data_IF_240414804577
#
_entry.id   IF_240414804577
#
_cell.length_a   1.000
_cell.length_b   1.000
_cell.length_c   1.000
_cell.angle_alpha   90.00
_cell.angle_beta   90.00
_cell.angle_gamma   90.00
#
_symmetry.space_group_name_H-M   'P 1'
#
loop_
_entity.id
_entity.type
_entity.pdbx_description
1 polymer ?
#
# COMPACT_ATOMS: atom_id res chain seq x y z
N UNK A 1 -41.88 3.43 -0.30
CA UNK A 1 -41.23 2.40 -0.07
C UNK A 1 -40.02 2.94 -0.12
N UNK A 2 -38.99 2.79 1.48
CA UNK A 2 -37.89 3.59 1.40
C UNK A 2 -36.77 2.34 0.68
N UNK A 3 -36.55 2.94 -0.61
CA UNK A 3 -35.22 1.82 -1.12
C UNK A 3 -34.23 2.22 -0.20
N UNK A 4 -34.46 1.39 1.00
CA UNK A 4 -32.71 0.91 1.67
C UNK A 4 -31.77 1.09 0.83
N UNK A 5 -31.07 2.34 0.26
CA UNK A 5 -29.66 2.59 -0.61
C UNK A 5 -28.23 1.56 -0.01
N UNK A 6 -28.36 0.48 -0.09
CA UNK A 6 -27.09 -0.18 0.28
C UNK A 6 -25.59 0.58 -0.24
N UNK A 7 -25.47 1.54 0.15
CA UNK A 7 -23.85 2.14 0.11
C UNK A 7 -22.99 1.34 0.66
N UNK A 8 -22.21 0.22 -0.72
CA UNK A 8 -21.05 -0.07 -0.66
C UNK A 8 -19.86 1.17 -0.15
N UNK A 9 -19.38 1.21 0.75
CA UNK A 9 -17.94 1.88 0.66
C UNK A 9 -17.05 1.42 0.39
N UNK A 10 -16.45 1.61 -1.06
CA UNK A 10 -15.62 1.05 -1.58
C UNK A 10 -14.09 1.01 -1.03
N UNK A 11 -13.66 2.50 0.28
CA UNK A 11 -12.58 2.15 0.77
C UNK A 11 -12.84 1.39 1.77
N UNK A 12 -13.53 1.26 2.98
CA UNK A 12 -13.88 0.29 3.59
C UNK A 12 -13.07 -1.16 3.09
N UNK A 13 -13.95 -1.45 2.13
CA UNK A 13 -13.74 -2.86 1.37
C UNK A 13 -12.45 -2.80 1.08
N UNK A 14 -11.52 -1.74 0.58
CA UNK A 14 -10.27 -1.90 -0.20
C UNK A 14 -9.18 -2.15 1.27
N UNK A 15 -9.65 -1.12 2.74
CA UNK A 15 -8.87 -1.36 4.02
C UNK A 15 -8.93 -2.80 4.40
N UNK A 16 -10.37 -3.32 4.38
CA UNK A 16 -10.32 -4.59 4.63
C UNK A 16 -9.87 -5.83 3.80
N UNK A 17 -9.91 -5.40 2.93
CA UNK A 17 -9.13 -6.68 1.63
C UNK A 17 -7.43 -6.47 1.77
N UNK A 18 -6.88 -5.28 2.05
CA UNK A 18 -5.44 -5.00 2.43
C UNK A 18 -5.22 -6.01 4.03
N UNK A 19 -5.74 -5.59 4.46
CA UNK A 19 -5.90 -5.96 6.38
C UNK A 19 -5.77 -7.60 6.28
N UNK A 20 -7.06 -8.10 5.52
CA UNK A 20 -7.31 -9.77 5.22
C UNK A 20 -5.87 -10.34 4.27
N UNK A 21 -5.17 -9.74 3.56
CA UNK A 21 -4.60 -10.13 2.45
C UNK A 21 -3.38 -10.15 3.65
N UNK A 22 -2.88 -9.31 4.53
CA UNK A 22 -1.47 -9.44 5.50
C UNK A 22 -1.55 -10.39 6.43
N UNK A 23 -3.02 -10.78 6.94
CA UNK A 23 -3.74 -11.75 7.74
C UNK A 23 -3.19 -13.03 7.10
N UNK A 24 -3.36 -13.04 5.79
CA UNK A 24 -3.27 -14.52 4.90
C UNK A 24 -1.97 -14.40 4.65
N UNK A 25 -1.14 -13.72 4.27
CA UNK A 25 0.22 -14.08 4.29
C UNK A 25 0.92 -14.44 5.25
N UNK A 26 0.32 -13.58 6.87
CA UNK A 26 1.26 -14.20 7.64
C UNK A 26 0.48 -15.44 8.18
N UNK A 27 -0.53 -16.26 7.60
CA UNK A 27 -1.16 -17.75 8.11
C UNK A 27 -0.45 -18.64 7.07
N UNK A 28 -0.37 -17.97 5.68
CA UNK A 28 0.87 -18.89 4.72
C UNK A 28 2.37 -19.41 5.47
N UNK A 29 2.81 -18.04 6.18
CA UNK A 29 4.16 -18.58 6.70
C UNK A 29 3.78 -19.89 7.78
N UNK A 30 2.78 -19.66 8.76
CA UNK A 30 2.62 -20.16 9.97
C UNK A 30 2.29 -22.07 9.34
N UNK A 31 1.94 -21.75 8.39
CA UNK A 31 1.28 -23.01 7.73
C UNK A 31 2.91 -23.36 6.99
N UNK A 32 3.61 -23.29 6.44
CA UNK A 32 4.77 -23.39 5.99
C UNK A 32 5.62 -24.08 6.74
N UNK A 33 6.03 -23.28 7.99
CA UNK A 33 6.60 -23.75 9.32
C UNK A 33 5.75 -24.89 10.11
N UNK A 34 4.56 -25.08 10.21
CA UNK A 34 4.17 -26.39 10.40
C UNK A 34 4.15 -27.44 9.98
N UNK A 35 4.12 -27.56 8.10
CA UNK A 35 4.81 -28.30 7.33
C UNK A 35 6.17 -28.45 7.43
N UNK A 36 7.24 -27.40 7.88
CA UNK A 36 8.37 -28.15 7.73
C UNK A 36 8.41 -29.24 9.31
N UNK A 37 8.10 -28.29 10.68
CA UNK A 37 8.53 -28.89 11.88
C UNK A 37 7.87 -30.56 11.87
N UNK A 38 6.80 -30.49 11.07
CA UNK A 38 5.91 -31.65 11.21
C UNK A 38 6.47 -32.82 10.81
N UNK A 39 6.92 -32.76 9.35
CA UNK A 39 7.51 -33.74 8.49
C UNK A 39 9.09 -33.96 9.12
N UNK A 40 9.57 -33.82 10.00
CA UNK A 40 10.70 -34.12 10.72
C UNK A 40 10.55 -35.68 11.30
N UNK A 41 10.57 -36.68 10.91
CA UNK A 41 10.03 -37.97 11.02
C UNK A 41 11.01 -38.72 11.62
N UNK A 42 12.12 -38.16 12.36
CA UNK A 42 13.12 -38.53 13.82
C UNK A 42 12.34 -38.93 15.03
N UNK A 43 10.79 -37.36 15.27
CA UNK A 43 10.19 -37.85 16.22
C UNK A 43 9.38 -39.10 16.79
N UNK A 44 9.17 -39.85 15.92
CA UNK A 44 7.91 -41.27 16.18
C UNK A 44 8.94 -41.97 16.61
N UNK A 45 10.30 -42.03 15.97
CA UNK A 45 10.99 -43.83 15.68
C UNK A 45 11.03 -44.55 17.28
N UNK A 46 10.42 -44.10 18.03
CA UNK A 46 10.30 -44.41 19.68
C UNK A 46 8.74 -45.70 20.19
N UNK A 47 8.10 -45.11 18.94
CA UNK A 47 6.64 -45.44 19.39
C UNK A 47 6.18 -46.61 18.32
N UNK A 48 6.84 -47.01 17.34
CA UNK A 48 6.56 -48.07 16.65
C UNK A 48 6.15 -47.85 14.96
N UNK A 49 6.04 -48.26 14.40
CA UNK A 49 6.32 -47.76 12.96
C UNK A 49 5.09 -47.16 12.21
N UNK A 50 3.98 -48.06 12.82
CA UNK A 50 2.34 -48.54 12.28
C UNK A 50 1.92 -47.12 12.66
N UNK A 51 2.58 -46.32 14.14
CA UNK A 51 1.98 -45.24 14.73
C UNK A 51 2.45 -44.32 14.16
N UNK A 52 3.66 -44.49 14.02
CA UNK A 52 4.10 -43.12 13.13
C UNK A 52 4.29 -42.84 11.45
N UNK A 53 3.64 -43.89 11.16
CA UNK A 53 3.41 -43.79 9.84
C UNK A 53 2.17 -43.09 9.69
N UNK A 54 0.74 -43.68 10.67
CA UNK A 54 -0.23 -42.69 10.87
C UNK A 54 -0.46 -41.85 11.55
N UNK A 55 -0.07 -41.22 12.44
CA UNK A 55 0.22 -39.54 12.73
C UNK A 55 1.24 -39.24 11.69
N UNK A 56 2.32 -39.17 11.27
CA UNK A 56 2.89 -38.77 9.63
C UNK A 56 1.79 -38.24 8.66
N UNK A 57 0.89 -39.22 8.47
CA UNK A 57 -0.29 -39.16 7.34
C UNK A 57 -1.60 -38.26 7.58
N UNK A 58 -1.96 -38.55 9.07
CA UNK A 58 -2.94 -37.81 9.35
C UNK A 58 -2.91 -36.21 9.70
N UNK A 59 -1.16 -35.86 10.06
CA UNK A 59 -0.60 -34.47 9.97
C UNK A 59 -0.01 -33.92 8.72
N UNK A 60 0.33 -34.79 7.69
CA UNK A 60 0.11 -34.38 6.10
C UNK A 60 -1.18 -34.00 5.71
N UNK A 61 -2.31 -34.60 5.81
CA UNK A 61 -3.50 -34.43 5.60
C UNK A 61 -4.10 -33.16 6.07
N UNK A 62 -3.58 -33.06 7.79
CA UNK A 62 -4.00 -31.75 8.13
C UNK A 62 -3.63 -30.54 7.47
N UNK A 63 -1.81 -30.66 7.06
CA UNK A 63 -1.26 -29.39 6.58
C UNK A 63 -1.79 -28.56 5.03
N UNK A 64 -1.91 -30.24 4.36
CA UNK A 64 -2.91 -30.35 3.05
C UNK A 64 -4.42 -29.63 3.35
N UNK A 65 -4.83 -29.71 3.81
CA UNK A 65 -6.53 -28.96 4.42
C UNK A 65 -5.81 -27.42 4.92
N UNK A 66 -5.23 -27.16 5.37
CA UNK A 66 -4.74 -26.20 5.87
C UNK A 66 -4.33 -25.13 4.95
N UNK A 67 -3.61 -25.66 3.73
CA UNK A 67 -3.18 -24.87 2.54
C UNK A 67 -4.36 -24.70 1.65
N UNK A 68 -4.73 -25.81 1.19
CA UNK A 68 -5.93 -25.04 0.35
C UNK A 68 -7.28 -24.33 1.21
N UNK A 69 -7.59 -24.54 2.64
CA UNK A 69 -8.21 -23.18 3.07
C UNK A 69 -7.16 -22.10 2.80
N UNK A 70 -6.50 -21.94 3.13
CA UNK A 70 -5.80 -20.49 2.85
C UNK A 70 -5.37 -20.16 1.38
N UNK A 71 -5.55 -21.16 -0.03
CA UNK A 71 -5.69 -20.56 -0.76
C UNK A 71 -6.90 -20.54 -1.59
N UNK A 72 -8.35 -20.66 -0.88
CA UNK A 72 -9.21 -20.28 -1.11
C UNK A 72 -9.72 -18.72 -0.09
N UNK A 73 -9.04 -18.74 0.69
CA UNK A 73 -9.15 -17.32 1.20
C UNK A 73 -8.48 -16.60 0.63
N UNK A 74 -7.54 -16.52 -0.35
CA UNK A 74 -6.77 -16.04 -1.06
C UNK A 74 -7.63 -15.20 -2.08
N UNK A 75 -8.12 -16.16 -2.74
CA UNK A 75 -8.97 -16.35 -4.39
C UNK A 75 -10.13 -15.39 -3.47
N UNK A 76 -11.08 -15.40 -2.32
CA UNK A 76 -11.96 -14.72 -1.99
C UNK A 76 -11.37 -13.59 -1.95
N UNK A 77 -10.62 -12.81 -1.37
CA UNK A 77 -10.10 -11.75 -1.28
C UNK A 77 -9.34 -10.81 -2.63
N UNK A 78 -9.19 -11.58 -3.46
CA UNK A 78 -8.15 -11.39 -4.76
C UNK A 78 -10.11 -11.13 -5.41
N UNK A 79 -11.20 -12.12 -5.36
CA UNK A 79 -12.16 -12.20 -6.17
C UNK A 79 -13.21 -10.51 -5.25
N UNK A 80 -12.80 -10.20 -4.31
CA UNK A 80 -13.74 -9.24 -3.23
C UNK A 80 -12.41 -8.08 -4.23
N UNK A 81 -11.19 -7.82 -4.32
CA UNK A 81 -10.63 -6.79 -5.00
C UNK A 81 -10.94 -6.18 -6.39
N UNK A 82 -10.81 -7.43 -6.91
CA UNK A 82 -11.35 -7.20 -8.57
C UNK A 82 -13.05 -6.39 -8.86
N UNK A 83 -13.78 -6.96 -7.68
CA UNK A 83 -15.21 -6.41 -8.01
C UNK A 83 -15.19 -5.18 -7.48
N UNK A 84 -14.29 -4.94 -6.16
CA UNK A 84 -14.22 -3.16 -6.05
C UNK A 84 -13.97 -2.79 -7.21
N UNK A 85 -12.91 -2.80 -7.71
CA UNK A 85 -11.99 -2.29 -8.93
C UNK A 85 -13.05 -2.01 -10.27
N UNK A 86 -13.80 -2.99 -10.15
CA UNK A 86 -14.97 -2.56 -11.32
C UNK A 86 -16.19 -1.94 -11.07
N UNK A 87 -16.47 -1.97 -9.54
CA UNK A 87 -17.22 -1.08 -8.83
C UNK A 87 -16.79 0.64 -9.53
N UNK A 88 -15.68 0.33 -8.98
CA UNK A 88 -14.80 2.12 -9.02
C UNK A 88 -14.65 2.44 -10.15
N UNK A 89 -14.47 1.45 -11.79
CA UNK A 89 -14.80 2.01 -12.88
C UNK A 89 -15.94 2.16 -13.56
N UNK A 90 -16.86 1.51 -13.08
CA UNK A 90 -18.08 1.99 -13.58
C UNK A 90 -18.73 3.13 -13.06
N UNK A 91 -18.48 3.63 -12.02
CA UNK A 91 -18.70 4.73 -11.20
C UNK A 91 -17.95 6.02 -11.96
N UNK A 92 -16.67 5.41 -12.16
CA UNK A 92 -16.12 6.63 -13.24
C UNK A 92 -16.60 7.10 -14.47
N UNK A 93 -16.96 5.43 -15.06
CA UNK A 93 -17.66 5.63 -16.38
C UNK A 93 -18.79 6.09 -16.52
N UNK A 94 -19.58 6.38 -15.36
CA UNK A 94 -20.86 6.56 -15.10
C UNK A 94 -20.47 8.36 -15.03
N UNK A 95 -19.42 8.95 -14.14
CA UNK A 95 -19.28 10.03 -13.54
C UNK A 95 -18.90 10.84 -15.17
N UNK A 96 -18.16 10.43 -15.88
CA UNK A 96 -17.78 10.57 -17.35
C UNK A 96 -18.81 11.06 -18.04
N UNK A 97 -19.78 10.46 -17.87
CA UNK A 97 -21.08 10.17 -19.20
C UNK A 97 -21.96 11.61 -19.01
N UNK A 98 -21.91 12.12 -17.60
CA UNK A 98 -22.61 13.69 -17.52
C UNK A 98 -22.02 14.24 -17.09
N UNK A 99 -20.70 14.47 -17.36
CA UNK A 99 -19.55 15.56 -17.51
C UNK A 99 -19.40 16.34 -18.71
N UNK A 100 -20.39 17.31 -19.99
CA UNK A 100 -20.87 17.89 -20.71
C UNK A 100 -21.11 19.17 -20.23
N UNK A 101 -21.20 19.99 -19.47
CA UNK A 101 -21.76 21.13 -19.47
C UNK A 101 -22.06 21.68 -17.53
N UNK A 102 -21.50 23.01 -17.23
CA UNK A 102 -21.66 23.58 -16.10
C UNK A 102 -22.15 22.90 -14.75
N UNK A 103 -21.27 23.47 -13.56
CA UNK A 103 -21.58 24.19 -12.23
C UNK A 103 -22.90 23.81 -11.42
N UNK A 104 -23.28 22.96 -10.82
CA UNK A 104 -24.43 23.50 -9.75
C UNK A 104 -23.88 22.37 -8.76
N UNK A 105 -23.30 22.67 -7.69
CA UNK A 105 -23.53 21.80 -6.48
C UNK A 105 -25.11 20.96 -6.10
N UNK A 106 -25.40 20.28 -5.43
CA UNK A 106 -26.03 19.85 -5.09
C UNK A 106 -25.70 19.27 -2.94
N UNK A 107 -25.81 20.28 -2.43
CA UNK A 107 -25.77 20.13 -1.06
C UNK A 107 -26.37 18.60 -0.67
N UNK A 108 -26.10 18.02 0.35
CA UNK A 108 -26.35 16.80 1.22
C UNK A 108 -25.43 15.20 1.09
N UNK A 109 -24.44 15.20 1.63
CA UNK A 109 -24.64 13.91 2.59
C UNK A 109 -23.47 13.88 3.27
N UNK A 110 -24.05 14.06 4.62
CA UNK A 110 -22.78 13.80 5.91
C UNK A 110 -22.27 12.17 6.10
N UNK A 111 -21.41 12.31 5.99
CA UNK A 111 -20.28 11.42 6.19
C UNK A 111 -18.78 11.90 6.24
N UNK A 112 -18.85 11.46 7.63
CA UNK A 112 -17.12 11.58 8.28
C UNK A 112 -16.00 11.76 7.66
N UNK A 113 -15.47 12.90 7.43
CA UNK A 113 -14.34 13.23 6.78
C UNK A 113 -13.12 12.27 6.82
N UNK A 114 -12.86 11.45 7.60
CA UNK A 114 -11.67 10.75 8.06
C UNK A 114 -11.77 9.77 6.62
N UNK A 115 -12.31 9.34 6.24
CA UNK A 115 -12.87 8.30 5.26
C UNK A 115 -12.43 8.31 4.04
N UNK A 116 -12.93 9.72 3.36
CA UNK A 116 -12.70 9.66 2.02
C UNK A 116 -11.44 9.91 1.39
N UNK A 117 -10.43 10.18 2.24
CA UNK A 117 -8.90 10.23 2.21
C UNK A 117 -7.94 9.55 1.31
N UNK A 118 -8.55 8.14 1.67
CA UNK A 118 -7.75 6.71 1.69
C UNK A 118 -7.36 6.61 -0.19
N UNK A 119 -8.51 6.13 -0.52
CA UNK A 119 -8.34 6.05 -2.19
C UNK A 119 -8.40 7.28 -2.84
N UNK A 120 -8.00 7.92 -2.53
CA UNK A 120 -7.91 9.53 -3.62
C UNK A 120 -6.64 9.83 -3.42
N UNK A 121 -6.11 9.79 -2.28
CA UNK A 121 -4.91 9.98 -2.03
C UNK A 121 -3.73 8.82 -2.76
N UNK A 122 -4.34 7.47 -2.44
CA UNK A 122 -3.41 6.37 -3.42
C UNK A 122 -3.53 6.73 -5.13
N UNK A 123 -5.17 6.91 -5.79
CA UNK A 123 -4.87 7.34 -7.14
C UNK A 123 -4.03 8.71 -7.64
N UNK A 124 -4.35 9.48 -6.75
CA UNK A 124 -3.74 10.41 -6.97
C UNK A 124 -2.04 11.18 -6.68
N UNK A 125 -1.25 9.88 -5.79
CA UNK A 125 -0.21 9.89 -5.17
C UNK A 125 0.29 9.16 -6.68
N UNK A 126 -0.47 8.09 -7.17
CA UNK A 126 -0.01 6.83 -8.31
C UNK A 126 0.08 7.65 -9.39
N UNK A 127 -1.23 9.07 -9.67
CA UNK A 127 -0.87 10.11 -10.90
C UNK A 127 0.10 10.71 -10.64
N UNK A 128 0.77 11.43 -9.33
CA UNK A 128 1.54 11.92 -9.62
C UNK A 128 2.82 11.33 -9.16
N UNK A 129 3.14 10.01 -9.06
CA UNK A 129 4.46 9.24 -9.22
C UNK A 129 4.85 8.82 -10.08
N UNK A 130 3.70 7.97 -10.92
CA UNK A 130 3.99 7.50 -12.45
C UNK A 130 4.03 8.42 -13.45
N UNK A 131 3.38 9.89 -13.09
CA UNK A 131 4.00 10.93 -14.40
C UNK A 131 5.38 11.15 -13.79
N UNK A 132 5.97 10.57 -12.78
CA UNK A 132 7.45 11.18 -12.60
C UNK A 132 8.36 10.34 -13.33
N UNK A 133 7.68 8.43 -12.85
CA UNK A 133 8.86 7.57 -12.73
C UNK A 133 7.85 6.70 -13.78
N UNK A 134 8.79 5.61 -14.53
CA UNK A 134 8.30 4.88 -15.45
C UNK A 134 8.04 3.56 -14.41
N UNK A 135 6.67 3.38 -15.08
CA UNK A 135 5.95 2.18 -14.36
C UNK A 135 6.35 0.86 -15.16
N UNK A 136 7.46 0.57 -14.36
CA UNK A 136 8.57 -0.61 -14.95
C UNK A 136 8.35 -1.92 -14.32
N UNK A 137 8.04 -3.56 -14.93
CA UNK A 137 7.97 -4.42 -14.97
C UNK A 137 9.16 -5.04 -14.32
N UNK A 138 9.69 -4.63 -15.39
CA UNK A 138 11.67 -5.11 -14.92
C UNK A 138 12.41 -4.03 -14.76
N UNK A 139 13.50 -4.11 -13.66
CA UNK A 139 14.32 -3.98 -13.43
C UNK A 139 15.46 -3.06 -13.96
N UNK A 140 15.57 -2.10 -13.33
CA UNK A 140 15.88 -0.25 -13.85
C UNK A 140 16.68 0.37 -12.96
N UNK A 141 17.74 1.38 -13.56
CA UNK A 141 18.51 1.72 -12.51
C UNK A 141 17.71 3.36 -12.16
N UNK A 142 17.55 3.43 -10.91
CA UNK A 142 17.12 5.48 -11.01
C UNK A 142 17.93 6.41 -11.34
N UNK A 143 17.83 7.08 -11.00
CA UNK A 143 18.46 8.33 -11.52
C UNK A 143 19.48 9.10 -10.47
N UNK A 144 19.51 8.37 -9.49
CA UNK A 144 20.88 7.86 -8.12
C UNK A 144 21.33 6.81 -8.48
N UNK A 145 21.06 5.93 -9.36
CA UNK A 145 21.76 4.46 -9.83
C UNK A 145 21.36 3.30 -8.87
N UNK A 146 20.53 3.85 -7.97
CA UNK A 146 19.86 2.45 -6.93
C UNK A 146 18.90 1.29 -8.17
N UNK A 147 19.02 -0.05 -7.82
CA UNK A 147 18.32 -0.62 -8.44
C UNK A 147 16.85 -0.78 -8.13
N UNK A 148 16.03 -0.70 -8.79
CA UNK A 148 14.33 0.21 -8.82
C UNK A 148 13.83 -0.91 -9.64
N UNK A 149 12.62 -1.31 -8.83
CA UNK A 149 11.35 -2.20 -10.34
C UNK A 149 9.95 -1.28 -9.88
N UNK A 150 9.02 -1.39 -10.64
CA UNK A 150 7.68 -1.17 -10.53
C UNK A 150 7.08 0.28 -10.37
N UNK A 151 7.00 0.48 -9.54
CA UNK A 151 6.70 2.39 -9.21
C UNK A 151 7.63 2.78 -8.24
N UNK A 152 9.07 2.68 -8.36
CA UNK A 152 9.86 3.40 -7.37
C UNK A 152 10.03 2.67 -6.68
N UNK A 153 9.97 0.90 -6.84
CA UNK A 153 10.13 0.10 -5.58
C UNK A 153 12.18 -0.05 -5.56
N UNK A 154 12.71 1.10 -5.13
CA UNK A 154 14.13 0.33 -4.64
C UNK A 154 14.45 -0.70 -4.04
N UNK A 155 15.36 -1.79 -4.61
CA UNK A 155 15.73 -2.94 -4.21
C UNK A 155 16.71 -3.09 -3.18
N UNK A 156 17.77 -2.12 -3.13
CA UNK A 156 18.70 -1.80 -2.45
C UNK A 156 18.13 -1.48 -0.45
N UNK A 157 16.84 -1.24 -0.63
CA UNK A 157 15.83 -1.20 1.18
C UNK A 157 16.60 -2.66 1.75
N UNK A 158 16.34 -2.00 3.32
CA UNK A 158 16.52 -3.57 3.64
C UNK A 158 15.22 -5.16 3.47
N UNK A 159 14.23 -3.76 3.66
CA UNK A 159 12.46 -4.66 3.36
C UNK A 159 12.42 -5.17 2.17
N UNK A 160 13.47 -5.00 1.18
CA UNK A 160 12.87 -5.36 -0.41
C UNK A 160 13.27 -6.75 -0.58
N UNK A 161 13.70 -7.91 0.25
CA UNK A 161 13.30 -9.25 -0.10
C UNK A 161 12.51 -9.47 0.24
N UNK A 162 11.60 -8.92 2.13
CA UNK A 162 10.21 -9.77 2.47
C UNK A 162 9.80 -9.15 1.58
N UNK A 163 9.37 -7.99 0.99
CA UNK A 163 8.34 -7.27 0.35
C UNK A 163 8.09 -7.73 -0.97
N UNK A 164 9.17 -7.98 -1.54
CA UNK A 164 9.03 -8.85 -3.21
C UNK A 164 8.58 -10.20 -2.52
N UNK A 165 8.90 -11.31 -1.55
CA UNK A 165 8.29 -12.73 -1.22
C UNK A 165 7.08 -12.08 -1.05
N UNK A 166 6.45 -11.33 -0.11
CA UNK A 166 5.00 -10.83 -0.25
C UNK A 166 4.13 -11.01 -1.24
N UNK A 167 4.60 -10.83 -2.54
CA UNK A 167 4.25 -10.95 -3.66
C UNK A 167 4.56 -11.73 -4.40
N UNK A 168 4.75 -12.77 -4.08
CA UNK A 168 5.33 -14.25 -4.81
C UNK A 168 6.50 -14.01 -5.61
N UNK A 169 7.35 -12.88 -5.34
CA UNK A 169 8.09 -12.44 -6.20
C UNK A 169 9.30 -13.01 -6.31
N UNK A 170 10.86 -13.46 -6.32
CA UNK A 170 11.92 -13.76 -6.08
C UNK A 170 12.98 -12.75 -6.17
N UNK A 171 13.27 -12.34 -5.29
CA UNK A 171 14.01 -11.31 -5.02
C UNK A 171 15.64 -10.74 -5.91
N UNK A 172 16.23 -12.67 -5.69
CA UNK A 172 17.46 -12.67 -6.62
C UNK A 172 16.80 -12.78 -7.87
N UNK A 173 16.25 -13.28 -8.04
CA UNK A 173 15.66 -13.29 -9.77
C UNK A 173 15.15 -11.64 -10.03
N UNK A 174 14.60 -11.12 -9.54
CA UNK A 174 14.33 -9.91 -10.13
C UNK A 174 15.66 -8.88 -9.79
N UNK A 175 16.23 -8.63 -8.74
CA UNK A 175 17.65 -8.31 -9.29
C UNK A 175 18.40 -8.42 -9.95
N UNK A 176 18.29 -9.44 -10.00
CA UNK A 176 19.19 -10.16 -11.34
C UNK A 176 18.53 -9.89 -12.97
N UNK A 177 17.50 -9.23 -13.15
CA UNK A 177 16.27 -8.95 -14.07
C UNK A 177 16.57 -10.62 -15.22
N UNK A 178 16.64 -11.31 -14.06
CA UNK A 178 15.84 -13.27 -14.83
C UNK A 178 14.13 -13.17 -14.69
N UNK A 179 13.83 -12.12 -13.83
CA UNK A 179 12.41 -12.43 -13.28
C UNK A 179 11.43 -10.87 -13.61
N UNK A 180 10.53 -10.65 -13.96
CA UNK A 180 10.20 -9.23 -14.21
C UNK A 180 8.54 -9.89 -13.35
N UNK A 181 8.48 -8.65 -12.61
CA UNK A 181 7.21 -8.06 -11.97
C UNK A 181 5.91 -8.47 -12.72
N UNK A 182 4.89 -8.92 -12.43
CA UNK A 182 3.58 -8.71 -12.73
C UNK A 182 2.87 -7.37 -12.66
N UNK A 183 2.02 -6.68 -13.06
CA UNK A 183 1.32 -5.31 -12.93
C UNK A 183 0.55 -5.68 -11.72
N UNK A 184 -0.04 -6.95 -11.56
CA UNK A 184 -0.63 -6.84 -10.04
C UNK A 184 0.50 -7.15 -8.60
N UNK A 185 1.73 -7.72 -9.24
CA UNK A 185 2.89 -7.47 -8.09
C UNK A 185 3.57 -6.21 -7.91
N UNK A 186 3.25 -5.57 -9.15
CA UNK A 186 4.08 -4.24 -8.75
C UNK A 186 2.57 -3.09 -7.88
N UNK A 187 1.40 -2.85 -8.24
CA UNK A 187 0.04 -2.96 -7.76
C UNK A 187 0.16 -2.85 -6.38
N UNK A 188 0.10 -4.37 -5.94
CA UNK A 188 0.65 -4.74 -4.59
C UNK A 188 1.92 -3.76 -3.72
N UNK A 189 3.21 -4.37 -4.51
CA UNK A 189 3.93 -3.29 -3.86
C UNK A 189 4.01 -2.20 -3.97
N UNK A 190 3.36 -1.13 -4.83
CA UNK A 190 3.40 0.60 -4.46
C UNK A 190 1.94 0.37 -3.59
N UNK A 191 1.10 -0.21 -3.13
CA UNK A 191 -0.28 -0.17 -2.30
C UNK A 191 0.64 0.08 -0.74
N UNK A 192 1.35 -1.33 -0.35
CA UNK A 192 1.98 -1.60 0.79
C UNK A 192 2.66 -0.07 1.26
N UNK A 193 3.57 0.12 -0.06
CA UNK A 193 4.83 1.73 0.01
C UNK A 193 4.24 2.69 0.74
N UNK A 194 2.60 3.13 -0.08
CA UNK A 194 1.85 4.10 0.01
C UNK A 194 1.05 3.66 1.59
N UNK A 195 0.81 2.25 2.16
CA UNK A 195 0.48 2.74 3.37
C UNK A 195 1.45 2.56 4.45
N UNK A 196 1.77 2.32 4.11
CA UNK A 196 3.71 2.62 5.19
C UNK A 196 4.17 3.93 5.21
N UNK A 197 4.04 4.62 3.97
CA UNK A 197 4.44 6.33 3.80
C UNK A 197 3.33 6.88 4.47
N UNK A 198 1.42 6.58 4.43
CA UNK A 198 0.45 7.48 5.08
C UNK A 198 0.55 7.06 6.85
N UNK A 199 1.23 5.80 7.01
CA UNK A 199 1.54 5.51 9.00
C UNK A 199 2.68 6.12 9.39
N UNK A 200 3.77 6.81 8.55
CA UNK A 200 5.01 7.49 8.59
C UNK A 200 4.35 9.12 8.71
N UNK A 201 3.76 9.24 7.97
CA UNK A 201 2.68 10.49 8.10
C UNK A 201 2.44 10.74 8.98
N UNK A 202 1.27 10.02 10.13
CA UNK A 202 0.54 10.15 10.91
C UNK A 202 1.35 10.30 12.13
N UNK A 203 2.56 9.53 12.13
CA UNK A 203 3.40 8.98 13.00
C UNK A 203 3.99 10.40 13.10
N UNK A 204 4.61 11.32 12.47
CA UNK A 204 5.43 12.27 12.21
C UNK A 204 4.31 13.19 12.79
N UNK A 205 3.06 13.51 12.23
CA UNK A 205 2.54 14.25 12.66
C UNK A 205 0.73 13.88 13.11
N UNK A 206 0.76 13.81 14.36
CA UNK A 206 -0.53 13.72 15.46
C UNK A 206 -1.42 14.28 14.82
N UNK A 207 -1.92 15.41 14.33
CA UNK A 207 -2.91 16.15 13.48
C UNK A 207 -3.21 15.47 12.34
N UNK A 208 -2.38 14.69 11.67
CA UNK A 208 -2.46 14.32 9.96
C UNK A 208 -3.64 13.91 9.80
N UNK A 209 -4.81 12.96 10.62
CA UNK A 209 -6.36 13.04 10.16
C UNK A 209 -7.23 13.71 9.85
N UNK A 210 -6.95 15.27 10.79
CA UNK A 210 -7.52 16.53 10.72
C UNK A 210 -7.23 17.30 9.51
N UNK A 211 -5.63 17.26 8.71
CA UNK A 211 -5.66 17.98 7.76
C UNK A 211 -6.58 18.03 6.38
N UNK A 212 -6.77 19.00 6.10
CA UNK A 212 -7.33 18.82 4.28
C UNK A 212 -6.53 17.74 3.87
N UNK A 213 -7.20 17.68 2.47
CA UNK A 213 -6.95 16.17 1.30
C UNK A 213 -5.27 16.62 0.80
N UNK A 214 -5.18 17.65 0.67
CA UNK A 214 -3.67 18.03 -0.48
C UNK A 214 -2.72 18.20 0.83
N UNK A 215 -2.92 18.87 1.81
CA UNK A 215 -1.99 18.75 3.05
C UNK A 215 -1.41 17.28 3.65
N UNK A 216 -2.44 15.85 3.81
CA UNK A 216 -2.48 14.73 3.87
C UNK A 216 -1.87 14.08 2.90
N UNK A 217 -2.22 14.71 0.86
CA UNK A 217 -1.03 14.10 0.75
C UNK A 217 0.04 14.62 0.41
N UNK A 218 0.34 15.86 0.66
CA UNK A 218 1.93 16.28 1.01
C UNK A 218 3.06 15.56 1.83
N UNK A 219 2.35 15.04 3.16
CA UNK A 219 3.26 14.50 3.94
C UNK A 219 3.35 13.19 3.30
N UNK A 220 2.02 12.46 3.15
CA UNK A 220 2.28 11.03 2.44
C UNK A 220 2.78 10.98 1.25
N UNK A 221 3.58 12.06 0.65
CA UNK A 221 4.40 12.15 -0.88
C UNK A 221 5.58 12.33 0.22
N UNK A 222 6.10 13.35 0.66
CA UNK A 222 7.06 13.73 1.29
C UNK A 222 7.95 12.11 2.24
N UNK A 223 7.13 11.63 3.06
CA UNK A 223 7.12 10.20 3.66
C UNK A 223 7.18 9.09 2.77
N UNK A 224 6.80 8.90 1.53
CA UNK A 224 6.97 8.04 0.48
C UNK A 224 8.54 7.95 -0.16
N UNK A 225 8.98 9.38 -0.52
CA UNK A 225 9.84 9.87 -0.91
C UNK A 225 11.47 9.51 0.07
N UNK A 226 11.15 10.21 1.09
CA UNK A 226 12.37 9.96 2.42
C UNK A 226 12.62 8.93 3.16
N UNK A 227 11.21 8.23 3.76
CA UNK A 227 11.04 7.79 4.67
C UNK A 227 11.21 8.54 6.32
N UNK A 228 10.66 7.60 7.45
CA UNK A 228 10.40 8.29 8.72
C UNK A 228 11.75 9.11 8.86
N UNK A 229 13.12 8.49 9.42
CA UNK A 229 13.91 9.02 9.70
C UNK A 229 14.30 10.52 8.87
N UNK A 230 14.07 10.31 7.71
CA UNK A 230 14.63 11.61 7.29
C UNK A 230 13.71 12.64 7.27
N UNK A 231 12.11 12.46 7.42
CA UNK A 231 10.81 13.53 7.63
C UNK A 231 11.08 13.70 9.03
N UNK A 232 11.05 13.07 10.06
CA UNK A 232 11.69 13.49 11.55
C UNK A 232 12.34 14.16 11.95
N UNK A 233 13.51 14.99 10.51
CA UNK A 233 14.24 15.71 11.20
C UNK A 233 13.82 17.22 10.20
N UNK A 234 12.60 16.90 9.87
CA UNK A 234 11.63 18.15 9.36
C UNK A 234 11.28 19.17 10.72
N UNK A 235 11.46 19.64 11.60
CA UNK A 235 11.33 20.27 12.84
C UNK A 235 10.91 21.34 12.60
N UNK A 236 11.22 22.07 11.63
CA UNK A 236 10.64 23.53 11.68
C UNK A 236 9.22 23.62 10.45
N UNK A 237 8.95 22.29 9.97
CA UNK A 237 7.36 22.24 9.70
C UNK A 237 6.61 21.52 10.50
N UNK A 238 7.13 20.27 11.23
CA UNK A 238 6.43 20.21 12.35
C UNK A 238 5.43 20.97 12.99
N UNK A 239 6.62 22.11 13.74
CA UNK A 239 6.19 23.12 14.65
C UNK A 239 5.59 23.67 13.76
N UNK A 240 5.23 24.28 12.61
CA UNK A 240 4.47 25.26 11.54
C UNK A 240 3.31 24.30 11.70
N UNK A 241 3.11 23.00 11.08
CA UNK A 241 1.77 22.37 11.12
C UNK A 241 0.60 22.19 12.43
N UNK A 242 1.62 22.39 13.60
CA UNK A 242 1.14 22.05 14.85
C UNK A 242 0.50 23.29 15.51
N UNK A 243 0.86 24.89 14.98
CA UNK A 243 0.49 25.68 14.84
C UNK A 243 -0.70 26.73 13.47
N UNK A 244 -1.02 25.59 12.92
CA UNK A 244 -1.66 25.32 11.83
C UNK A 244 -1.24 26.42 11.36
N UNK A 245 0.30 26.63 10.31
CA UNK A 245 1.00 28.31 10.31
C UNK A 245 1.08 27.06 8.57
N UNK A 246 0.12 27.10 7.66
CA UNK A 246 0.55 26.72 6.38
C UNK A 246 1.51 27.27 5.72
N UNK A 247 2.05 28.80 6.04
CA UNK A 247 2.81 29.35 4.91
C UNK A 247 4.39 29.34 5.44
N UNK A 248 4.32 29.37 7.03
CA UNK A 248 5.46 28.80 7.43
C UNK A 248 5.71 27.27 7.31
N UNK A 249 4.68 26.00 7.23
CA UNK A 249 4.65 25.05 6.97
C UNK A 249 5.48 24.73 5.66
N UNK A 250 5.30 26.18 4.26
CA UNK A 250 5.30 25.64 2.93
C UNK A 250 7.22 26.47 2.81
N UNK A 251 7.19 26.99 4.13
CA UNK A 251 8.52 27.77 3.81
C UNK A 251 9.59 26.84 4.33
N UNK A 252 9.35 26.04 5.68
CA UNK A 252 10.00 25.08 5.82
C UNK A 252 10.79 24.03 4.91
N UNK A 253 9.60 23.33 4.56
CA UNK A 253 9.27 22.28 3.07
C UNK A 253 10.57 22.90 2.02
N UNK A 254 9.98 24.30 1.36
CA UNK A 254 11.01 25.24 0.77
C UNK A 254 12.55 25.29 0.98
N UNK A 255 12.55 25.72 2.21
CA UNK A 255 14.13 25.66 2.31
C UNK A 255 14.82 24.24 3.22
N UNK A 256 14.77 23.30 2.34
CA UNK A 256 15.00 22.21 2.48
C UNK A 256 15.75 21.30 1.41
N UNK A 257 16.82 20.71 1.78
CA UNK A 257 17.60 20.07 0.74
C UNK A 257 16.99 19.31 0.14
N UNK A 258 15.70 18.65 0.81
CA UNK A 258 14.75 17.76 0.03
C UNK A 258 14.04 18.46 -1.39
N UNK A 259 13.44 19.88 -1.17
CA UNK A 259 13.05 20.63 -2.05
C UNK A 259 13.96 20.69 -3.32
N UNK A 260 15.66 21.00 -2.66
CA UNK A 260 16.48 20.75 -4.17
C UNK A 260 16.31 19.53 -4.72
N UNK A 261 16.28 18.25 -3.93
CA UNK A 261 16.69 16.95 -4.76
C UNK A 261 15.53 16.37 -5.53
N UNK A 262 14.42 16.87 -4.96
CA UNK A 262 13.12 16.57 -5.72
C UNK A 262 12.56 17.58 -6.64
N UNK A 263 13.05 18.69 -6.66
CA UNK A 263 12.72 19.70 -7.76
C UNK A 263 11.67 19.76 -8.06
N UNK A 264 11.01 19.90 -9.46
CA UNK A 264 9.73 20.45 -9.76
C UNK A 264 8.19 20.02 -8.60
N UNK A 265 8.67 18.70 -8.55
CA UNK A 265 7.62 17.96 -7.57
C UNK A 265 7.60 18.71 -6.52
N UNK A 266 8.55 19.60 -5.40
CA UNK A 266 8.68 19.48 -4.28
C UNK A 266 7.84 20.90 -4.63
N UNK A 267 8.14 21.58 -5.50
CA UNK A 267 8.12 23.00 -5.62
C UNK A 267 5.84 22.77 -5.79
N UNK A 268 5.44 21.90 -6.27
CA UNK A 268 4.20 21.73 -6.54
C UNK A 268 3.67 21.71 -5.01
N UNK A 269 4.04 20.60 -4.15
CA UNK A 269 3.49 20.41 -3.20
C UNK A 269 3.79 21.06 -2.30
N UNK A 270 4.98 22.02 -2.14
CA UNK A 270 4.71 23.38 -1.48
C UNK A 270 3.74 24.39 -1.99
N UNK A 271 3.33 24.59 -2.66
CA UNK A 271 2.43 25.15 -2.57
C UNK A 271 0.68 24.58 -2.60
N UNK A 272 0.83 23.14 -2.72
CA UNK A 272 -0.38 22.48 -2.08
C UNK A 272 -0.89 22.54 -0.68
N UNK A 273 0.63 22.50 0.16
CA UNK A 273 0.94 22.50 1.55
C UNK A 273 0.41 24.62 1.86
N UNK A 274 0.69 25.23 1.08
CA UNK A 274 0.53 26.14 1.32
C UNK A 274 -1.34 26.65 1.07
N UNK A 275 -2.12 26.37 -0.03
CA UNK A 275 -3.13 26.33 -0.02
C UNK A 275 -4.14 25.52 0.23
N UNK A 276 -3.63 24.48 0.86
CA UNK A 276 -4.96 23.41 0.76
C UNK A 276 -5.33 22.51 -0.43
N UNK A 277 -5.06 23.03 -1.48
CA UNK A 277 -5.70 22.20 -2.78
C UNK A 277 -4.32 21.93 -3.49
#
# INVERSE_FOLDING_TARGET
MSTDSFQIQPQAVSENVGTVGSLLARAGEVIGELASTVLDGASFAGIGSDVAAANASLQSSQVDSLQQLHQGLQQVNQAVDASNQAYQQADRSVAAGYGDGAATDPAGQSGTAAQAVDMTTDQQLRDQLTADEDNRTHVYLDSERHPTVGIGFNLDRNDARSQLASVGANYDAVRAGTQDLTPAQVNQLFSHDVGTAVTTARDYYAGFDQLDPARQRVLTNMAFNMGPATLGQFHQLHTALTNGDWNAAANAMQDSRWATQVGDRATRLIEHMRSGQ
#
